data_IF_252466176710
#
_entry.id   IF_252466176710
#
_cell.length_a   1.000
_cell.length_b   1.000
_cell.length_c   1.000
_cell.angle_alpha   90.00
_cell.angle_beta   90.00
_cell.angle_gamma   90.00
#
_symmetry.space_group_name_H-M   'P 1'
#
loop_
_entity.id
_entity.type
_entity.pdbx_description
1 polymer ?
#
# COMPACT_ATOMS: atom_id res chain seq x y z
N UNK A 1 47.76 -1.37 -26.11
CA UNK A 1 46.97 -0.87 -26.11
C UNK A 1 45.17 -1.36 -25.32
N UNK A 2 45.24 -2.38 -25.60
CA UNK A 2 43.91 -3.02 -24.94
C UNK A 2 43.89 -3.21 -23.46
N UNK A 3 44.95 -3.24 -22.74
CA UNK A 3 44.82 -3.15 -21.11
C UNK A 3 43.79 -2.01 -20.33
N UNK A 4 44.38 -0.65 -21.14
CA UNK A 4 43.98 0.96 -20.51
C UNK A 4 42.34 0.68 -21.02
N UNK A 5 42.20 0.06 -21.84
CA UNK A 5 40.47 0.51 -22.62
C UNK A 5 39.64 -1.02 -21.54
N UNK A 6 40.35 -1.75 -21.18
CA UNK A 6 39.75 -2.95 -20.61
C UNK A 6 39.49 -1.87 -18.96
N UNK A 7 40.78 -1.20 -18.56
CA UNK A 7 40.39 -0.98 -17.05
C UNK A 7 39.10 0.41 -17.10
N UNK A 8 39.09 1.27 -18.59
CA UNK A 8 38.24 2.53 -18.07
C UNK A 8 36.85 1.71 -18.35
N UNK A 9 36.57 0.76 -19.47
CA UNK A 9 35.08 0.35 -18.89
C UNK A 9 34.73 -0.34 -17.91
N UNK A 10 35.87 -1.06 -17.24
CA UNK A 10 35.91 -1.86 -16.04
C UNK A 10 35.23 -0.74 -14.79
N UNK A 11 35.54 0.57 -15.03
CA UNK A 11 35.13 1.60 -14.07
C UNK A 11 34.13 2.22 -14.33
N UNK A 12 33.95 2.24 -15.69
CA UNK A 12 32.39 2.67 -16.30
C UNK A 12 31.40 1.93 -15.64
N UNK A 13 31.64 0.61 -16.13
CA UNK A 13 30.32 -0.64 -15.43
C UNK A 13 30.39 -0.29 -14.18
N UNK A 14 30.98 -0.35 -13.18
CA UNK A 14 31.20 0.37 -11.62
C UNK A 14 30.41 1.37 -11.31
N UNK A 15 30.37 2.71 -11.81
CA UNK A 15 29.76 3.89 -11.74
C UNK A 15 29.09 3.66 -12.34
N UNK A 16 28.20 2.92 -13.69
CA UNK A 16 26.23 3.04 -14.04
C UNK A 16 25.89 1.74 -12.88
N UNK A 17 27.83 0.57 -12.46
CA UNK A 17 26.02 0.44 -11.55
C UNK A 17 25.85 0.51 -9.67
N UNK A 18 27.27 1.59 -9.32
CA UNK A 18 27.01 2.02 -8.18
C UNK A 18 25.83 3.33 -8.20
N UNK A 19 25.61 3.94 -9.31
CA UNK A 19 24.64 5.10 -9.87
C UNK A 19 23.12 4.49 -9.99
N UNK A 20 23.35 3.68 -10.64
CA UNK A 20 21.70 2.69 -10.75
C UNK A 20 21.50 2.00 -9.46
N UNK A 21 22.34 1.41 -8.57
CA UNK A 21 22.03 1.32 -7.57
C UNK A 21 21.51 1.86 -6.11
N UNK A 22 22.32 3.44 -6.52
CA UNK A 22 22.10 4.37 -5.58
C UNK A 22 20.93 4.98 -5.56
N UNK A 23 20.16 5.01 -7.19
CA UNK A 23 18.71 5.81 -7.76
C UNK A 23 17.82 4.66 -7.06
N UNK A 24 17.62 3.06 -7.14
CA UNK A 24 17.00 2.21 -6.85
C UNK A 24 16.83 2.30 -5.13
N UNK A 25 17.97 3.03 -4.07
CA UNK A 25 18.08 2.95 -3.11
C UNK A 25 17.21 4.55 -2.94
N UNK A 26 17.80 5.83 -3.08
CA UNK A 26 17.30 6.78 -3.06
C UNK A 26 15.61 7.00 -3.41
N UNK A 27 15.13 5.90 -3.74
CA UNK A 27 13.87 5.79 -4.25
C UNK A 27 12.90 4.68 -3.04
N UNK A 28 13.61 3.96 -2.43
CA UNK A 28 12.68 3.68 -1.42
C UNK A 28 12.80 3.99 0.11
N UNK A 29 12.76 5.55 -0.06
CA UNK A 29 12.50 6.27 1.48
C UNK A 29 10.82 5.75 2.08
N UNK A 30 10.87 6.37 2.92
CA UNK A 30 9.55 6.00 4.05
C UNK A 30 8.65 6.99 3.83
N UNK A 31 7.63 6.63 2.84
CA UNK A 31 6.13 6.95 2.38
C UNK A 31 5.32 7.97 3.53
N UNK A 32 4.90 9.24 3.13
CA UNK A 32 4.16 9.99 3.53
C UNK A 32 2.96 9.84 4.56
N UNK A 33 2.39 8.49 4.22
CA UNK A 33 1.44 7.94 4.77
C UNK A 33 1.58 6.86 5.66
N UNK A 34 2.78 6.39 5.79
CA UNK A 34 3.69 5.20 6.27
C UNK A 34 3.27 5.10 7.77
N UNK A 35 2.94 5.99 8.80
CA UNK A 35 2.62 5.99 10.19
C UNK A 35 1.28 5.37 10.09
N UNK A 36 0.21 6.17 9.41
CA UNK A 36 -0.82 6.46 9.29
C UNK A 36 -1.47 5.16 8.87
N UNK A 37 -0.69 4.71 8.09
CA UNK A 37 -1.23 3.34 7.46
C UNK A 37 -0.66 2.47 8.69
N UNK A 38 0.37 1.89 9.20
CA UNK A 38 0.67 1.44 10.37
C UNK A 38 -0.05 1.74 11.24
N UNK A 39 -0.37 2.56 11.89
CA UNK A 39 -1.36 2.59 12.78
C UNK A 39 -2.62 2.08 12.37
N UNK A 40 -3.31 2.31 11.40
CA UNK A 40 -4.72 1.70 11.23
C UNK A 40 -4.39 0.30 11.19
N UNK A 41 -3.52 -0.52 10.59
CA UNK A 41 -3.02 -1.86 10.51
C UNK A 41 -2.63 -2.40 12.32
N UNK A 42 -2.27 -1.93 13.71
CA UNK A 42 -1.86 -1.59 15.17
C UNK A 42 -3.52 -1.60 15.60
N UNK A 43 -4.38 -0.50 15.17
CA UNK A 43 -5.52 -0.64 15.44
C UNK A 43 -6.29 -1.47 15.29
N UNK A 44 -5.78 -2.58 14.51
CA UNK A 44 -6.91 -3.53 13.84
C UNK A 44 -7.83 -3.29 12.62
N UNK A 45 -7.88 -1.94 12.44
CA UNK A 45 -8.31 -1.95 11.14
C UNK A 45 -8.19 -2.70 9.50
N UNK A 46 -9.27 -2.88 9.20
CA UNK A 46 -9.52 -4.17 8.19
C UNK A 46 -9.75 -3.18 6.93
N UNK A 47 -8.74 -2.86 5.63
CA UNK A 47 -9.15 -3.26 4.39
C UNK A 47 -9.89 -4.13 3.69
N UNK A 48 -10.81 -4.54 3.46
CA UNK A 48 -11.44 -5.23 2.65
C UNK A 48 -11.40 -4.64 0.45
N UNK A 49 -10.99 -5.77 0.07
CA UNK A 49 -11.29 -5.02 -1.13
C UNK A 49 -10.75 -5.92 -2.31
N UNK A 50 -11.16 -6.14 -3.74
CA UNK A 50 -10.37 -6.85 -4.71
C UNK A 50 -9.30 -6.23 -5.59
N UNK A 51 -8.31 -6.78 -6.34
CA UNK A 51 -7.07 -6.41 -6.78
C UNK A 51 -7.85 -6.27 -8.29
N UNK A 52 -9.06 -6.12 -8.97
CA UNK A 52 -9.57 -5.53 -9.95
C UNK A 52 -10.58 -4.23 -10.05
N UNK A 53 -10.90 -3.80 -8.37
CA UNK A 53 -11.58 -2.84 -8.22
C UNK A 53 -11.16 -1.74 -7.83
N UNK A 54 -11.91 -0.86 -9.17
CA UNK A 54 -11.06 0.68 -9.82
C UNK A 54 -11.21 1.41 -8.28
N UNK A 55 -12.81 1.48 -7.15
CA UNK A 55 -12.69 2.88 -6.34
C UNK A 55 -11.54 1.91 -5.11
N UNK A 56 -11.39 0.61 -5.30
CA UNK A 56 -10.11 0.01 -4.53
C UNK A 56 -8.97 0.71 -5.06
N UNK A 57 -8.39 0.50 -5.78
CA UNK A 57 -7.13 1.21 -6.46
C UNK A 57 -7.15 2.44 -6.32
N UNK A 58 -7.96 3.25 -6.31
CA UNK A 58 -8.17 5.05 -5.92
C UNK A 58 -8.42 5.06 -4.82
N UNK A 59 -8.67 4.23 -3.57
CA UNK A 59 -8.40 4.15 -2.45
C UNK A 59 -6.99 4.14 -1.90
N UNK A 60 -6.05 2.70 -2.44
CA UNK A 60 -4.81 2.42 -2.43
C UNK A 60 -3.78 4.46 -3.00
N UNK A 61 -4.64 4.59 -4.30
CA UNK A 61 -3.85 5.80 -4.72
C UNK A 61 -3.54 6.89 -3.64
N UNK A 62 -4.71 7.12 -2.70
CA UNK A 62 -4.39 8.23 -1.66
C UNK A 62 -3.09 7.69 -0.77
N UNK A 63 -2.83 6.88 -0.79
CA UNK A 63 -1.91 6.28 0.35
C UNK A 63 -0.43 5.77 -0.55
N UNK A 64 -0.69 6.04 -1.76
CA UNK A 64 0.77 6.11 -2.72
C UNK A 64 1.34 5.33 -1.91
N UNK A 65 2.82 5.07 -2.09
CA UNK A 65 3.56 3.98 -1.60
C UNK A 65 3.63 3.42 -0.17
N UNK A 66 2.42 4.16 0.32
CA UNK A 66 2.63 3.90 2.38
C UNK A 66 1.26 2.65 1.80
N UNK A 67 0.28 2.47 0.63
CA UNK A 67 -0.54 1.56 0.40
C UNK A 67 -0.02 0.02 0.71
N UNK A 68 1.10 -0.17 0.99
CA UNK A 68 2.09 -1.88 0.74
C UNK A 68 1.90 -1.51 2.67
N UNK A 69 1.45 -0.77 3.45
CA UNK A 69 1.41 -0.96 4.44
C UNK A 69 0.01 -0.97 5.29
N UNK A 70 -1.19 -0.93 4.48
CA UNK A 70 -2.44 -0.91 4.63
C UNK A 70 -2.80 -2.10 4.65
N UNK A 71 -3.71 -2.37 5.65
CA UNK A 71 -4.06 -3.40 5.88
C UNK A 71 -5.10 -4.30 5.17
N UNK A 72 -4.73 -4.67 3.79
CA UNK A 72 -5.52 -5.09 3.15
C UNK A 72 -5.68 -6.31 2.95
N UNK A 73 -7.01 -6.87 3.02
CA UNK A 73 -7.71 -8.14 2.94
C UNK A 73 -8.19 -8.10 1.38
N UNK A 74 -7.66 -9.28 0.75
CA UNK A 74 -7.99 -9.46 -0.76
C UNK A 74 -9.48 -10.34 -0.85
N UNK A 75 -10.12 -9.91 -0.95
CA UNK A 75 -11.85 -10.34 -1.15
C UNK A 75 -12.16 -10.93 -2.80
N UNK A 76 -11.06 -11.03 -3.74
CA UNK A 76 -12.04 -11.73 -5.00
C UNK A 76 -10.96 -12.95 -5.05
N UNK A 77 -11.33 -13.77 -5.60
CA UNK A 77 -10.80 -15.23 -6.04
C UNK A 77 -9.89 -14.94 -7.31
N UNK A 78 -8.72 -15.66 -7.55
CA UNK A 78 -7.62 -15.19 -8.15
C UNK A 78 -8.29 -14.96 -10.28
N UNK A 79 -9.29 -15.72 -9.97
CA UNK A 79 -10.46 -15.45 -11.53
C UNK A 79 -11.03 -14.42 -11.67
N UNK A 80 -11.52 -13.19 -9.91
CA UNK A 80 -12.55 -12.61 -10.14
C UNK A 80 -13.47 -12.82 -9.87
N UNK A 81 -14.09 -13.99 -10.23
CA UNK A 81 -15.16 -14.68 -10.43
C UNK A 81 -15.97 -14.57 -8.96
N UNK A 82 -15.33 -14.99 -8.07
CA UNK A 82 -15.93 -15.36 -6.24
C UNK A 82 -15.21 -14.43 -5.37
N UNK A 83 -15.86 -14.28 -4.48
CA UNK A 83 -15.33 -14.34 -3.21
C UNK A 83 -14.70 -14.80 -2.23
N UNK A 84 -12.98 -14.80 -1.99
CA UNK A 84 -12.67 -15.27 -0.94
C UNK A 84 -13.50 -15.74 0.18
N UNK A 85 -13.50 -16.78 1.42
CA UNK A 85 -14.24 -17.28 2.22
C UNK A 85 -14.13 -16.25 3.72
N UNK A 86 -12.84 -15.61 3.77
CA UNK A 86 -12.76 -14.74 4.79
C UNK A 86 -13.36 -13.40 4.51
N UNK A 87 -13.78 -12.75 3.65
CA UNK A 87 -14.95 -12.03 3.10
C UNK A 87 -16.27 -12.17 3.24
N UNK A 88 -16.65 -13.60 3.06
CA UNK A 88 -17.93 -14.21 3.33
C UNK A 88 -17.78 -13.80 4.37
N UNK A 89 -17.56 -14.87 5.23
CA UNK A 89 -17.74 -15.01 7.01
C UNK A 89 -17.59 -13.56 7.87
N UNK A 90 -16.92 -12.59 6.70
CA UNK A 90 -16.97 -11.17 7.58
C UNK A 90 -18.28 -10.53 6.91
N UNK A 91 -19.33 -11.13 6.25
CA UNK A 91 -20.12 -10.23 5.86
C UNK A 91 -20.16 -9.33 4.49
N UNK A 92 -18.73 -9.35 3.81
CA UNK A 92 -18.71 -7.91 2.95
C UNK A 92 -19.56 -7.91 1.94
N UNK A 93 -20.41 -6.99 1.70
CA UNK A 93 -20.52 -6.71 0.41
C UNK A 93 -20.59 -6.27 -0.74
N UNK A 94 -19.61 -5.09 -0.54
CA UNK A 94 -19.10 -4.28 -1.38
C UNK A 94 -18.04 -3.78 -1.35
N UNK A 95 -17.03 -3.13 -2.30
CA UNK A 95 -15.65 -2.84 -1.96
C UNK A 95 -15.30 -1.38 -2.50
N UNK A 96 -14.80 -0.67 -1.93
CA UNK A 96 -13.80 -0.96 -0.69
C UNK A 96 -14.89 -0.46 0.73
N UNK A 97 -14.58 -1.75 1.78
CA UNK A 97 -14.78 -1.86 2.94
C UNK A 97 -14.11 -1.78 4.13
N UNK A 98 -14.17 -1.15 4.88
CA UNK A 98 -13.41 -0.91 6.13
C UNK A 98 -14.08 -1.20 7.83
N UNK A 99 -13.09 -2.20 7.85
CA UNK A 99 -13.92 -2.51 9.53
C UNK A 99 -12.60 -2.15 10.81
N UNK A 100 -13.68 -1.78 12.28
CA UNK A 100 -12.74 -1.54 12.64
C UNK A 100 -12.99 -2.26 13.94
N UNK A 101 -11.98 -2.47 14.65
CA UNK A 101 -12.29 -3.75 15.84
C UNK A 101 -13.71 -3.30 17.23
N UNK A 102 -13.69 -2.03 17.30
CA UNK A 102 -14.79 -1.32 18.48
C UNK A 102 -15.96 -0.81 17.78
N UNK A 103 -15.91 -0.37 16.67
CA UNK A 103 -16.96 0.08 16.02
C UNK A 103 -18.07 -0.61 15.02
N UNK A 104 -19.50 -0.96 15.64
CA UNK A 104 -20.43 -1.81 15.22
C UNK A 104 -20.92 -0.51 13.87
N UNK A 105 -20.33 0.26 13.10
CA UNK A 105 -20.50 0.68 12.04
C UNK A 105 -18.69 0.24 10.92
N UNK A 106 -19.45 -0.25 9.92
CA UNK A 106 -18.14 -0.59 8.61
C UNK A 106 -18.39 0.66 8.04
N UNK A 107 -17.07 1.21 7.13
CA UNK A 107 -17.25 2.36 6.19
C UNK A 107 -17.04 1.66 4.84
N UNK A 108 -18.46 1.84 4.17
CA UNK A 108 -18.08 1.07 2.60
C UNK A 108 -18.16 2.15 1.52
N UNK A 109 -17.38 1.67 0.21
CA UNK A 109 -17.06 2.73 -0.66
C UNK A 109 -15.54 3.48 -0.63
N UNK A 110 -15.42 4.71 -1.61
CA UNK A 110 -14.13 5.43 -0.89
C UNK A 110 -14.04 6.56 0.15
N UNK A 111 -13.23 6.99 1.10
CA UNK A 111 -13.04 7.51 2.12
C UNK A 111 -12.11 8.34 1.90
N UNK A 112 -12.03 9.38 2.36
CA UNK A 112 -11.14 10.67 2.85
C UNK A 112 -9.85 9.82 3.70
N UNK A 113 -8.60 10.31 3.71
CA UNK A 113 -7.36 9.41 5.04
C UNK A 113 -8.01 10.42 6.11
N UNK A 114 -8.85 11.70 6.72
CA UNK A 114 -9.35 12.35 7.69
C UNK A 114 -10.92 11.52 7.82
N UNK A 115 -11.95 10.99 7.22
CA UNK A 115 -12.90 10.51 7.55
C UNK A 115 -12.33 8.65 8.33
N UNK A 116 -11.12 8.06 7.44
CA UNK A 116 -10.46 7.16 8.22
C UNK A 116 -9.65 7.79 9.32
N UNK A 117 -8.78 8.81 9.41
CA UNK A 117 -8.07 9.57 10.75
C UNK A 117 -9.46 9.72 12.00
N UNK A 118 -10.76 9.81 11.99
CA UNK A 118 -11.60 10.32 12.75
C UNK A 118 -11.93 9.14 12.94
N UNK A 119 -12.45 8.00 12.97
CA UNK A 119 -12.69 6.80 13.07
C UNK A 119 -11.78 6.16 13.85
N UNK A 120 -11.14 5.31 13.04
CA UNK A 120 -9.59 4.87 14.31
C UNK A 120 -9.30 5.98 15.28
N UNK A 121 -8.85 6.55 15.17
CA UNK A 121 -8.06 7.82 15.65
C UNK A 121 -7.12 7.67 15.66
N UNK A 122 -6.40 7.34 14.41
CA UNK A 122 -5.34 7.11 14.42
C UNK A 122 -4.60 8.99 13.53
N UNK A 123 -3.88 9.57 13.63
CA UNK A 123 -3.43 11.00 13.85
C UNK A 123 -2.70 11.08 11.85
N UNK A 124 -3.17 11.63 11.05
CA UNK A 124 -2.61 12.06 9.74
C UNK A 124 -0.74 13.03 10.22
N UNK A 125 -0.48 12.14 9.27
CA UNK A 125 0.79 12.99 9.73
C UNK A 125 0.83 14.83 8.88
N UNK A 126 1.35 15.39 10.04
CA UNK A 126 1.70 16.67 9.63
C UNK A 126 2.66 17.00 8.32
N UNK A 127 1.36 17.83 7.83
CA UNK A 127 2.19 18.21 6.12
C UNK A 127 3.56 19.16 6.08
#
# INVERSE_FOLDING_TARGET
MTKGVLIFWGIIIAVILGSMGFLLFAKAGPGKLDTFAQCLKDKGVVFYGAFWCPHCQKTKGLFGSSAKLLPYVECSTPNGQDQTQICKDKGITSYPTWTFPNATTTLTGERTLEELSAVSGCPLPQQ
#
